data_IF_308214562456
#
_entry.id   IF_308214562456
#
_cell.length_a   1.000
_cell.length_b   1.000
_cell.length_c   1.000
_cell.angle_alpha   90.00
_cell.angle_beta   90.00
_cell.angle_gamma   90.00
#
_symmetry.space_group_name_H-M   'P 1'
#
loop_
_entity.id
_entity.type
_entity.pdbx_description
1 polymer ?
#
# COMPACT_ATOMS: atom_id res chain seq x y z
N UNK A 1 -0.70 -23.09 -1.79
CA UNK A 1 -0.22 -21.94 -1.97
C UNK A 1 1.08 -21.84 -1.30
N UNK A 2 2.20 -21.50 -1.49
CA UNK A 2 3.40 -21.29 -0.49
C UNK A 2 3.02 -19.09 -0.10
N UNK A 3 4.15 -19.39 0.99
CA UNK A 3 3.66 -17.46 1.39
C UNK A 3 4.40 -16.57 0.70
N UNK A 4 4.66 -16.79 -0.64
CA UNK A 4 5.20 -16.09 -1.48
C UNK A 4 4.18 -15.51 -2.86
N UNK A 5 3.47 -16.98 -2.78
CA UNK A 5 2.18 -17.23 -3.83
C UNK A 5 1.02 -16.18 -2.76
N UNK A 6 1.03 -16.51 -1.57
CA UNK A 6 -0.49 -15.83 -0.99
C UNK A 6 -0.05 -14.27 -0.99
N UNK A 7 1.42 -13.54 -0.65
CA UNK A 7 1.49 -12.46 -1.05
C UNK A 7 1.47 -11.66 -2.19
N UNK A 8 1.83 -12.58 -3.17
CA UNK A 8 1.61 -11.95 -4.41
C UNK A 8 -0.13 -11.81 -4.82
N UNK A 9 -0.99 -12.49 -4.43
CA UNK A 9 -3.08 -12.46 -4.34
C UNK A 9 -3.11 -11.82 -3.61
N UNK A 10 -2.75 -11.33 -2.42
CA UNK A 10 -3.03 -10.07 -1.98
C UNK A 10 -2.47 -8.94 -2.44
N UNK A 11 -1.06 -8.62 -3.54
CA UNK A 11 -0.90 -7.88 -4.05
C UNK A 11 -2.01 -7.29 -5.17
N UNK A 12 -2.33 -8.42 -5.56
CA UNK A 12 -3.44 -8.48 -6.71
C UNK A 12 -4.99 -8.37 -6.53
N UNK A 13 -5.33 -8.42 -5.07
CA UNK A 13 -6.80 -7.80 -3.72
C UNK A 13 -5.86 -5.78 -4.01
N UNK A 14 -4.49 -5.77 -3.63
CA UNK A 14 -4.95 -4.42 -3.37
C UNK A 14 -4.65 -3.43 -4.49
N UNK A 15 -4.21 -4.11 -5.95
CA UNK A 15 -3.94 -3.60 -7.14
C UNK A 15 -5.38 -3.15 -7.83
N UNK A 16 -6.50 -4.01 -7.30
CA UNK A 16 -7.81 -3.87 -7.39
C UNK A 16 -8.00 -2.69 -6.73
N UNK A 17 -8.18 -2.39 -5.67
CA UNK A 17 -8.30 -1.12 -4.71
C UNK A 17 -8.09 0.10 -5.28
N UNK A 18 -6.84 0.08 -5.95
CA UNK A 18 -5.67 1.27 -6.31
C UNK A 18 -6.70 1.92 -7.46
N UNK A 19 -7.05 1.02 -8.37
CA UNK A 19 -7.55 1.26 -9.32
C UNK A 19 -9.13 1.90 -8.96
N UNK A 20 -9.70 1.60 -7.86
CA UNK A 20 -11.07 2.00 -7.64
C UNK A 20 -10.82 3.61 -6.88
N UNK A 21 -9.99 3.38 -6.05
CA UNK A 21 -9.39 4.39 -5.81
C UNK A 21 -9.38 6.02 -6.66
N UNK A 22 -8.64 5.39 -7.58
CA UNK A 22 -8.32 5.93 -8.74
C UNK A 22 -9.59 6.88 -9.51
N UNK A 23 -10.34 5.94 -9.61
CA UNK A 23 -11.60 6.51 -10.06
C UNK A 23 -12.39 7.20 -9.75
N UNK A 24 -12.76 7.01 -8.16
CA UNK A 24 -12.67 7.66 -7.06
C UNK A 24 -12.58 9.36 -7.19
N UNK A 25 -11.11 9.49 -7.83
CA UNK A 25 -10.50 10.79 -7.75
C UNK A 25 -11.17 11.10 -9.18
N UNK A 26 -11.30 10.11 -9.99
CA UNK A 26 -11.27 10.98 -10.99
C UNK A 26 -13.03 11.65 -11.75
N UNK A 27 -14.16 10.60 -10.44
CA UNK A 27 -15.43 11.39 -10.68
C UNK A 27 -15.35 12.40 -10.01
N UNK A 28 -14.34 12.91 -9.10
CA UNK A 28 -14.81 13.96 -8.37
C UNK A 28 -13.62 15.58 -9.25
N UNK A 29 -12.54 14.94 -9.88
CA UNK A 29 -12.85 16.07 -11.58
C UNK A 29 -13.40 16.24 -12.60
N UNK A 30 -14.34 15.09 -12.94
CA UNK A 30 -15.81 14.83 -13.73
C UNK A 30 -16.64 16.06 -13.50
N UNK A 31 -16.49 16.50 -12.02
CA UNK A 31 -17.49 17.28 -11.12
C UNK A 31 -18.82 16.91 -10.63
N UNK A 32 -18.32 15.41 -10.23
CA UNK A 32 -19.18 14.66 -9.13
C UNK A 32 -19.35 14.96 -7.93
N UNK A 33 -19.92 14.96 -7.18
CA UNK A 33 -19.71 15.06 -5.34
C UNK A 33 -18.71 14.21 -4.86
N UNK A 34 -17.89 14.32 -3.84
CA UNK A 34 -17.40 13.63 -2.84
C UNK A 34 -18.51 12.40 -2.05
N UNK A 35 -17.70 11.46 -2.64
CA UNK A 35 -18.47 10.13 -1.80
C UNK A 35 -17.82 9.58 -0.70
N UNK A 36 -18.11 10.36 0.49
CA UNK A 36 -17.41 10.53 1.63
C UNK A 36 -17.44 8.64 2.28
N UNK A 37 -19.15 7.42 1.82
CA UNK A 37 -19.32 6.89 1.88
C UNK A 37 -17.99 5.79 1.34
N UNK A 38 -17.65 6.06 -0.09
CA UNK A 38 -17.01 5.51 -0.48
C UNK A 38 -15.15 5.41 -0.22
N UNK A 39 -14.91 6.72 -0.31
CA UNK A 39 -13.90 7.14 0.95
C UNK A 39 -13.50 6.13 2.24
N UNK A 40 -14.59 6.41 2.83
CA UNK A 40 -14.37 5.75 4.24
C UNK A 40 -14.45 4.21 3.95
N UNK A 41 -14.54 3.25 3.02
CA UNK A 41 -14.67 2.24 2.62
C UNK A 41 -13.19 2.01 2.13
N UNK A 42 -12.49 2.61 0.94
CA UNK A 42 -11.37 3.33 0.62
C UNK A 42 -10.64 2.68 1.87
N UNK A 43 -10.26 4.11 2.52
CA UNK A 43 -9.71 3.84 4.02
C UNK A 43 -9.65 2.86 4.64
N UNK A 44 -10.61 2.22 5.11
CA UNK A 44 -11.09 1.16 5.85
C UNK A 44 -10.37 0.12 5.31
N UNK A 45 -10.11 -0.17 4.45
CA UNK A 45 -9.35 -1.11 3.21
C UNK A 45 -8.19 -1.17 3.09
N UNK A 46 -7.89 0.12 3.07
CA UNK A 46 -6.08 0.32 3.16
C UNK A 46 -5.40 -0.29 4.49
N UNK A 47 -6.42 0.55 5.57
CA UNK A 47 -5.62 0.94 6.96
C UNK A 47 -5.58 -1.02 7.62
N UNK A 48 -7.14 -1.98 7.26
CA UNK A 48 -6.84 -3.18 7.51
C UNK A 48 -6.47 -4.13 6.62
N UNK A 49 -6.22 -3.89 5.73
CA UNK A 49 -6.12 -4.97 4.58
C UNK A 49 -4.74 -4.58 4.36
N UNK A 50 -4.58 -3.80 3.62
CA UNK A 50 -3.20 -3.37 2.58
C UNK A 50 -2.44 -3.30 3.94
N UNK A 51 -2.63 -2.38 5.16
CA UNK A 51 -1.37 -2.05 6.25
C UNK A 51 -1.63 -3.47 7.24
N UNK A 52 -2.65 -3.30 8.00
CA UNK A 52 -2.99 -4.19 9.23
C UNK A 52 -2.33 -5.77 8.95
N UNK A 53 -2.84 -6.37 7.58
CA UNK A 53 -2.77 -7.18 7.51
C UNK A 53 -1.94 -7.86 6.65
N UNK A 54 -1.33 -7.15 5.75
CA UNK A 54 -0.72 -7.25 4.35
C UNK A 54 0.86 -6.99 4.63
N UNK A 55 1.12 -5.49 4.73
CA UNK A 55 2.50 -4.83 5.54
C UNK A 55 2.71 -5.41 6.49
N UNK A 56 2.08 -5.56 7.58
CA UNK A 56 2.47 -5.97 9.08
C UNK A 56 3.08 -7.13 8.85
N UNK A 57 2.35 -8.57 7.88
CA UNK A 57 2.50 -9.68 7.59
C UNK A 57 4.41 -9.69 7.38
N UNK A 58 4.64 -8.90 6.04
CA UNK A 58 5.63 -8.97 5.16
C UNK A 58 6.44 -7.71 6.57
N UNK A 59 6.76 -7.04 6.94
CA UNK A 59 7.31 -6.29 8.02
C UNK A 59 7.66 -7.41 9.14
N UNK A 60 7.28 -8.45 10.05
CA UNK A 60 7.24 -8.95 10.88
C UNK A 60 7.52 -10.42 10.65
N UNK A 61 7.17 -11.00 9.19
CA UNK A 61 7.80 -12.54 9.20
C UNK A 61 8.32 -12.58 8.00
N UNK A 62 8.39 -11.81 6.79
CA UNK A 62 9.33 -11.73 5.64
C UNK A 62 10.02 -11.42 5.49
N UNK A 63 10.24 -10.14 5.91
CA UNK A 63 11.73 -8.85 6.00
C UNK A 63 12.60 -9.19 7.12
N UNK A 64 11.89 -9.77 8.04
CA UNK A 64 13.03 -10.34 9.14
C UNK A 64 13.68 -11.66 8.92
N UNK A 65 13.20 -12.33 7.95
CA UNK A 65 13.77 -13.34 7.27
C UNK A 65 15.07 -13.58 6.40
N UNK A 66 14.29 -12.36 5.83
CA UNK A 66 15.44 -11.76 4.31
C UNK A 66 16.41 -11.46 5.14
N UNK A 67 16.37 -10.17 5.76
CA UNK A 67 17.41 -9.71 6.48
C UNK A 67 18.68 -11.31 7.15
N UNK A 68 18.07 -12.00 7.79
CA UNK A 68 18.26 -13.66 8.54
C UNK A 68 19.36 -14.08 7.25
N UNK A 69 18.64 -14.82 6.18
CA UNK A 69 19.26 -15.30 5.17
C UNK A 69 19.88 -14.54 4.14
N UNK A 70 19.73 -13.51 3.90
CA UNK A 70 20.81 -12.86 2.80
C UNK A 70 21.72 -11.73 3.51
N UNK A 71 21.80 -11.36 4.54
CA UNK A 71 22.19 -10.50 5.39
C UNK A 71 22.57 -8.62 4.75
N UNK A 72 23.42 -7.98 4.80
CA UNK A 72 23.20 -6.58 5.40
C UNK A 72 22.65 -5.77 3.89
N UNK A 73 22.78 -6.84 2.62
CA UNK A 73 21.90 -6.45 1.46
C UNK A 73 20.77 -6.38 1.66
N UNK A 74 20.26 -7.26 1.69
CA UNK A 74 18.63 -7.02 2.19
C UNK A 74 18.01 -5.90 3.10
N UNK A 75 19.16 -6.10 4.32
CA UNK A 75 18.60 -5.23 5.22
C UNK A 75 18.83 -3.71 4.89
N UNK A 76 19.62 -3.26 3.67
CA UNK A 76 19.61 -2.12 3.71
C UNK A 76 18.32 -1.48 2.34
N UNK A 77 17.84 -2.94 1.58
CA UNK A 77 16.91 -3.24 0.63
C UNK A 77 15.01 -2.56 1.67
N UNK A 78 15.32 -3.37 2.67
CA UNK A 78 14.02 -3.40 3.42
C UNK A 78 14.26 -2.08 4.82
N UNK A 79 14.93 -1.73 5.29
CA UNK A 79 15.16 -0.74 5.85
C UNK A 79 15.06 0.83 5.39
N UNK A 80 15.45 0.96 3.93
CA UNK A 80 15.78 2.05 3.61
C UNK A 80 15.29 2.72 2.48
N UNK A 81 14.59 1.18 2.05
CA UNK A 81 13.50 0.98 0.69
C UNK A 81 11.48 0.34 1.69
N UNK A 82 11.56 -0.19 1.56
CA UNK A 82 10.32 -1.08 1.56
C UNK A 82 9.80 -0.89 2.94
N UNK A 83 10.30 -0.24 4.16
CA UNK A 83 9.70 0.15 5.64
C UNK A 83 9.28 1.71 5.26
N UNK A 84 10.36 2.56 4.63
CA UNK A 84 10.42 4.11 4.26
C UNK A 84 8.60 4.10 3.50
N UNK A 85 8.52 3.35 2.09
CA UNK A 85 7.80 3.43 1.90
C UNK A 85 5.88 2.68 2.04
N UNK A 86 6.27 1.67 3.15
CA UNK A 86 5.11 1.70 3.94
C UNK A 86 5.06 2.78 4.65
N UNK A 87 5.53 3.80 5.57
CA UNK A 87 5.53 4.58 6.30
C UNK A 87 5.13 6.37 5.40
N UNK A 88 5.48 5.96 4.14
CA UNK A 88 4.64 6.86 3.29
C UNK A 88 3.67 6.86 3.39
N UNK A 89 2.90 5.50 2.60
CA UNK A 89 1.50 5.28 2.34
C UNK A 89 0.69 5.11 3.65
N UNK A 90 1.27 5.22 4.81
CA UNK A 90 0.30 5.72 5.71
C UNK A 90 0.77 6.82 5.88
N UNK A 91 1.18 7.73 5.79
CA UNK A 91 1.07 9.49 5.89
C UNK A 91 0.45 9.74 4.69
N UNK A 92 -0.02 8.96 3.54
CA UNK A 92 -0.72 9.77 2.97
C UNK A 92 -2.05 9.26 3.23
N UNK A 93 -2.25 8.38 3.68
CA UNK A 93 -4.47 7.62 3.91
C UNK A 93 -4.50 8.65 5.11
N UNK A 94 -3.61 9.13 6.37
CA UNK A 94 -3.91 9.83 7.43
C UNK A 94 -4.51 10.76 6.96
N UNK A 95 -3.15 11.69 5.72
CA UNK A 95 -3.81 12.57 4.81
C UNK A 95 -5.17 12.96 4.27
N UNK A 96 -5.24 11.74 3.56
CA UNK A 96 -6.65 11.49 3.40
C UNK A 96 -7.63 11.84 3.88
N UNK A 97 -7.51 11.14 4.91
CA UNK A 97 -8.38 11.03 5.95
C UNK A 97 -8.64 12.57 6.62
N UNK A 98 -7.79 13.74 7.06
CA UNK A 98 -7.72 15.02 7.34
C UNK A 98 -8.87 15.71 6.54
N UNK A 99 -8.40 15.38 5.14
CA UNK A 99 -8.73 16.42 4.05
C UNK A 99 -10.55 16.00 3.54
N UNK A 100 -10.93 14.49 4.06
CA UNK A 100 -12.02 14.67 4.05
C UNK A 100 -12.74 15.54 5.00
N UNK A 101 -11.88 15.41 6.35
CA UNK A 101 -12.94 15.93 7.46
C UNK A 101 -12.51 17.37 7.06
N UNK A 102 -11.90 18.42 6.81
CA UNK A 102 -11.71 19.31 6.49
C UNK A 102 -12.76 20.18 5.49
N UNK A 103 -12.90 18.65 4.08
CA UNK A 103 -13.89 19.65 3.23
C UNK A 103 -15.29 18.88 3.62
N UNK A 104 -15.94 18.47 4.38
CA UNK A 104 -17.16 17.77 5.19
C UNK A 104 -17.39 19.04 5.84
N UNK A 105 -16.38 19.79 6.84
CA UNK A 105 -16.75 20.86 7.49
C UNK A 105 -16.58 22.12 6.61
N UNK A 106 -16.57 22.54 5.12
CA UNK A 106 -16.49 23.42 3.96
C UNK A 106 -15.77 24.07 3.51
N UNK A 107 -14.44 23.51 4.00
CA UNK A 107 -13.05 23.82 3.54
C UNK A 107 -13.28 23.25 1.71
N UNK A 108 -13.78 23.84 1.07
CA UNK A 108 -13.86 23.38 -0.59
C UNK A 108 -12.24 23.48 -0.86
N UNK A 109 -11.29 24.01 -0.83
CA UNK A 109 -9.67 23.92 -1.81
C UNK A 109 -9.34 22.65 -0.30
N UNK A 110 -9.76 21.73 0.83
CA UNK A 110 -9.18 20.20 0.07
C UNK A 110 -9.79 19.22 0.40
N UNK A 111 -10.52 19.09 -1.50
CA UNK A 111 -10.77 18.46 -2.30
C UNK A 111 -9.55 18.21 -3.09
N UNK A 112 -8.67 19.36 -3.49
CA UNK A 112 -7.11 19.19 -4.07
C UNK A 112 -6.67 18.34 -2.78
N UNK A 113 -6.51 18.51 -1.70
CA UNK A 113 -5.92 17.49 -0.83
C UNK A 113 -6.18 15.68 -0.87
N UNK A 114 -7.81 15.76 -0.74
CA UNK A 114 -8.30 14.35 -1.00
C UNK A 114 -7.94 13.75 -2.46
N UNK A 115 -7.48 14.20 -3.88
CA UNK A 115 -7.00 14.08 -4.58
C UNK A 115 -5.76 13.65 -4.75
N UNK A 116 -4.94 14.63 -4.35
CA UNK A 116 -4.01 14.47 -3.98
C UNK A 116 -2.77 13.57 -3.68
N UNK A 117 -3.51 13.22 -1.81
CA UNK A 117 -3.22 12.12 -1.20
C UNK A 117 -3.35 10.80 -1.44
N UNK A 118 -4.86 10.82 -2.04
CA UNK A 118 -5.70 9.47 -2.53
C UNK A 118 -4.33 8.80 -3.78
N UNK A 119 -4.40 10.17 -5.15
CA UNK A 119 -3.57 9.64 -6.23
C UNK A 119 -1.91 9.39 -5.98
N UNK A 120 -1.31 10.12 -4.72
CA UNK A 120 -0.22 9.87 -4.29
C UNK A 120 -0.07 8.49 -3.48
N UNK A 121 -0.93 8.03 -3.17
CA UNK A 121 -0.84 6.62 -2.57
C UNK A 121 -0.39 5.73 -3.63
N UNK A 122 -1.93 5.92 -5.21
CA UNK A 122 -1.85 4.53 -5.67
C UNK A 122 -0.15 4.96 -6.40
N UNK A 123 0.18 5.79 -7.18
CA UNK A 123 1.47 6.04 -7.08
C UNK A 123 2.52 5.31 -6.96
N UNK A 124 2.17 5.36 -5.55
CA UNK A 124 3.32 4.86 -4.35
C UNK A 124 3.51 3.26 -4.08
N UNK A 125 2.25 3.06 -4.11
CA UNK A 125 2.04 1.19 -4.01
C UNK A 125 2.29 0.79 -4.98
N UNK A 126 1.90 1.04 -6.82
CA UNK A 126 1.63 0.85 -7.77
C UNK A 126 3.34 0.31 -7.87
N UNK A 127 4.21 1.25 -7.62
CA UNK A 127 5.43 1.23 -7.59
C UNK A 127 6.13 0.28 -6.77
N UNK A 128 5.64 0.46 -5.50
CA UNK A 128 6.05 -0.34 -4.54
C UNK A 128 6.02 -1.70 -4.74
N UNK A 129 4.78 -2.27 -4.66
CA UNK A 129 3.61 -4.08 -5.30
C UNK A 129 4.61 -4.24 -6.61
N UNK A 130 5.50 -3.83 -7.69
CA UNK A 130 6.01 -3.83 -8.84
C UNK A 130 7.38 -4.03 -8.52
N UNK A 131 7.97 -4.13 -7.52
CA UNK A 131 9.70 -4.05 -6.58
C UNK A 131 9.22 -5.48 -6.15
N UNK A 132 8.46 -5.46 -5.40
CA UNK A 132 8.42 -6.64 -4.47
C UNK A 132 8.11 -7.78 -5.22
N UNK A 133 6.72 -7.70 -6.41
CA UNK A 133 6.91 -8.63 -7.23
C UNK A 133 8.16 -9.26 -7.93
N UNK A 134 8.57 -8.75 -8.60
CA UNK A 134 9.55 -8.81 -9.53
C UNK A 134 10.72 -8.29 -9.48
N UNK A 135 11.29 -7.72 -8.08
CA UNK A 135 12.82 -8.07 -7.46
C UNK A 135 12.95 -8.66 -6.40
N UNK A 136 11.87 -8.38 -5.45
CA UNK A 136 12.20 -9.03 -3.63
C UNK A 136 11.78 -10.26 -3.68
N UNK A 137 10.61 -10.49 -3.90
CA UNK A 137 10.02 -11.82 -3.89
C UNK A 137 10.99 -12.90 -4.26
N UNK A 138 10.34 -12.48 -6.04
CA UNK A 138 11.47 -12.90 -7.10
C UNK A 138 12.75 -14.11 -6.88
N UNK A 139 13.56 -12.94 -6.30
CA UNK A 139 14.73 -12.89 -5.96
C UNK A 139 14.83 -14.25 -4.64
N UNK A 140 14.16 -13.32 -3.91
CA UNK A 140 14.34 -14.17 -2.37
C UNK A 140 13.82 -16.11 -2.94
N UNK A 141 12.75 -15.95 -3.76
CA UNK A 141 12.26 -17.85 -4.19
C UNK A 141 13.19 -18.46 -5.02
N UNK A 142 14.22 -17.32 -5.43
CA UNK A 142 15.22 -18.50 -6.86
C UNK A 142 16.39 -18.40 -5.64
N UNK A 143 16.18 -18.39 -4.74
CA UNK A 143 17.88 -18.60 -3.75
C UNK A 143 17.56 -19.86 -3.10
N UNK A 144 16.49 -20.69 -3.31
CA UNK A 144 15.72 -21.87 -2.76
C UNK A 144 16.00 -22.12 -1.58
N UNK A 145 15.73 -20.75 -0.86
CA UNK A 145 14.97 -20.84 0.90
C UNK A 145 13.97 -21.49 1.17
N UNK A 146 13.81 -22.37 1.92
CA UNK A 146 12.58 -23.07 2.10
C UNK A 146 11.65 -22.20 2.29
N UNK A 147 10.48 -22.45 1.78
CA UNK A 147 9.13 -21.05 1.97
C UNK A 147 8.69 -22.13 2.68
N UNK A 148 8.93 -21.52 4.31
CA UNK A 148 7.82 -22.48 5.03
C UNK A 148 6.81 -21.86 5.19
N UNK A 149 5.65 -22.57 5.48
CA UNK A 149 3.88 -22.12 5.57
C UNK A 149 4.46 -21.55 7.39
N UNK A 150 3.36 -20.65 7.53
CA UNK A 150 3.21 -20.16 8.31
C UNK A 150 1.99 -20.30 8.78
#
# INVERSE_FOLDING_TARGET
MDAIELMMEEHNNIKVMLKIVRKACFSILEGEEVNYDDFNKIISFIRNYADSHHHKKEEIMLFNRMVDEIGGTAEKVVKYGMLVEHDLGRLYVTSLSEALEKFKSGNNEAKLDIIANAVSYTNLLERHIHKEDNIILRNYAQKNCPVYYW
#
